data_IF_345803054699
#
_entry.id   IF_345803054699
#
_cell.length_a   1.000
_cell.length_b   1.000
_cell.length_c   1.000
_cell.angle_alpha   90.00
_cell.angle_beta   90.00
_cell.angle_gamma   90.00
#
_symmetry.space_group_name_H-M   'P 1'
#
loop_
_entity.id
_entity.type
_entity.pdbx_description
1 polymer ?
#
# COMPACT_ATOMS: atom_id res chain seq x y z
N UNK A 1 -7.11 7.81 -18.83
CA UNK A 1 -5.98 7.84 -17.99
C UNK A 1 -4.74 7.48 -18.19
N UNK A 2 -3.41 8.58 -18.24
CA UNK A 2 -2.44 7.82 -18.72
C UNK A 2 -1.74 7.09 -16.97
N UNK A 3 -1.57 5.76 -17.25
CA UNK A 3 -1.13 4.72 -15.90
C UNK A 3 0.22 4.64 -16.49
N UNK A 4 1.48 4.09 -15.45
CA UNK A 4 2.53 3.93 -16.11
C UNK A 4 2.81 2.42 -15.62
N UNK A 5 3.86 1.66 -16.10
CA UNK A 5 3.99 0.15 -16.47
C UNK A 5 4.35 -0.49 -14.76
N UNK A 6 4.63 0.13 -14.09
CA UNK A 6 4.95 0.30 -12.87
C UNK A 6 3.91 0.05 -11.69
N UNK A 7 3.06 0.86 -11.87
CA UNK A 7 1.82 1.23 -11.50
C UNK A 7 0.69 0.42 -12.10
N UNK A 8 0.40 -0.49 -13.57
CA UNK A 8 -0.46 -1.11 -13.67
C UNK A 8 0.36 -2.73 -13.83
N UNK A 9 1.58 -3.49 -13.34
CA UNK A 9 2.23 -4.06 -12.79
C UNK A 9 2.00 -4.74 -11.69
N UNK A 10 2.16 -3.32 -10.50
CA UNK A 10 1.79 -3.55 -9.24
C UNK A 10 0.06 -3.72 -8.52
N UNK A 11 -0.93 -3.20 -9.32
CA UNK A 11 -1.91 -3.14 -9.46
C UNK A 11 -2.51 -4.65 -9.71
N UNK A 12 -2.08 -5.31 -11.01
CA UNK A 12 -2.16 -7.17 -11.30
C UNK A 12 -1.92 -7.73 -10.19
N UNK A 13 -0.61 -7.72 -10.09
CA UNK A 13 -0.23 -8.72 -8.53
C UNK A 13 -1.09 -8.57 -7.91
N UNK A 14 -1.71 -7.40 -7.07
CA UNK A 14 -2.28 -7.12 -6.18
C UNK A 14 -3.40 -7.52 -6.11
N UNK A 15 -4.16 -7.17 -6.92
CA UNK A 15 -5.27 -7.85 -7.71
C UNK A 15 -5.61 -9.32 -8.00
N UNK A 16 -4.39 -9.79 -8.59
CA UNK A 16 -4.49 -11.54 -8.60
C UNK A 16 -4.11 -12.16 -7.00
N UNK A 17 -3.42 -11.51 -6.18
CA UNK A 17 -3.13 -12.22 -4.76
C UNK A 17 -4.47 -11.84 -4.14
N UNK A 18 -4.97 -11.05 -3.88
CA UNK A 18 -6.56 -10.98 -3.47
C UNK A 18 -7.55 -11.73 -3.76
N UNK A 19 -7.50 -12.11 -4.88
CA UNK A 19 -8.66 -13.16 -5.62
C UNK A 19 -8.09 -14.45 -5.23
N UNK A 20 -7.04 -14.50 -5.60
CA UNK A 20 -6.36 -16.38 -5.25
C UNK A 20 -6.05 -16.29 -3.73
N UNK A 21 -6.76 -15.61 -3.13
CA UNK A 21 -6.27 -16.11 -1.21
C UNK A 21 -4.90 -15.87 -1.26
N UNK A 22 -4.35 -15.26 -1.54
CA UNK A 22 -2.66 -15.45 -1.32
C UNK A 22 -2.21 -14.02 -0.75
N UNK A 23 -2.92 -13.00 -0.96
CA UNK A 23 -2.62 -11.75 0.09
C UNK A 23 -2.59 -11.84 1.55
N UNK A 24 -1.76 -11.75 2.33
CA UNK A 24 -1.50 -12.07 3.85
C UNK A 24 -0.79 -10.75 4.28
N UNK A 25 -1.40 -10.25 5.64
CA UNK A 25 -0.88 -9.22 6.37
C UNK A 25 0.19 -9.70 6.98
N UNK A 26 0.28 -11.10 7.45
CA UNK A 26 1.15 -11.72 8.62
C UNK A 26 2.71 -12.07 7.59
N UNK A 27 2.40 -12.35 6.72
CA UNK A 27 3.64 -12.68 5.58
C UNK A 27 4.46 -11.51 4.56
N UNK A 28 5.56 -11.73 5.02
CA UNK A 28 6.57 -11.05 4.36
C UNK A 28 6.58 -11.25 2.80
N UNK A 29 6.48 -12.56 2.36
CA UNK A 29 6.41 -12.20 1.03
C UNK A 29 4.83 -12.42 0.18
N UNK A 30 3.83 -12.49 1.01
CA UNK A 30 2.37 -12.23 0.80
C UNK A 30 1.67 -11.33 1.04
N UNK A 31 2.32 -10.25 1.74
CA UNK A 31 1.81 -9.19 2.33
C UNK A 31 1.56 -8.34 0.60
N UNK A 32 1.06 -6.92 1.14
CA UNK A 32 0.82 -6.37 -0.42
C UNK A 32 2.98 -5.67 -0.69
N UNK A 33 3.84 -5.14 -0.30
CA UNK A 33 5.26 -5.43 -0.52
C UNK A 33 5.44 -6.62 -1.19
N UNK A 34 5.53 -7.55 -1.00
CA UNK A 34 5.60 -8.88 -0.82
C UNK A 34 5.16 -9.39 -2.35
N UNK A 35 4.14 -9.05 -2.37
CA UNK A 35 3.36 -9.45 -4.07
C UNK A 35 4.36 -8.43 -4.86
N UNK A 36 4.07 -7.24 -4.91
CA UNK A 36 4.73 -6.06 -5.65
C UNK A 36 6.42 -6.61 -5.76
N UNK A 37 6.63 -7.38 -5.12
CA UNK A 37 8.32 -7.59 -5.51
C UNK A 37 8.43 -9.13 -5.67
N UNK A 38 7.45 -9.60 -5.97
CA UNK A 38 7.74 -11.04 -6.47
C UNK A 38 7.63 -12.21 -5.94
N UNK A 39 6.62 -11.96 -4.65
CA UNK A 39 6.72 -13.21 -3.12
C UNK A 39 8.26 -12.85 -2.70
N UNK A 40 8.91 -11.84 -2.83
CA UNK A 40 10.54 -11.37 -2.27
C UNK A 40 9.98 -11.18 -0.83
N UNK A 41 10.83 -11.43 0.48
CA UNK A 41 10.36 -10.97 1.61
C UNK A 41 12.04 -10.19 2.18
N UNK A 42 12.80 -9.67 0.79
CA UNK A 42 14.07 -9.02 0.99
C UNK A 42 13.68 -7.72 1.30
N UNK A 43 12.75 -6.65 1.10
CA UNK A 43 12.57 -5.55 1.29
C UNK A 43 12.33 -5.46 2.84
N UNK A 44 11.88 -6.42 3.38
CA UNK A 44 11.61 -6.39 4.68
C UNK A 44 13.18 -5.93 5.65
N UNK A 45 14.54 -6.26 4.96
CA UNK A 45 15.50 -5.94 5.64
C UNK A 45 15.90 -4.49 5.91
N UNK A 46 15.20 -3.59 5.01
CA UNK A 46 15.44 -2.09 4.93
C UNK A 46 14.90 -1.17 6.23
N UNK A 47 14.63 -1.96 7.23
CA UNK A 47 13.92 -1.69 8.61
C UNK A 47 14.67 -2.26 9.32
N UNK A 48 14.70 -2.16 10.81
CA UNK A 48 15.07 -2.83 11.82
C UNK A 48 13.64 -3.57 12.72
N UNK A 49 12.42 -2.71 12.18
CA UNK A 49 11.37 -3.16 12.38
C UNK A 49 10.11 -2.98 11.48
N UNK A 50 9.39 -4.01 11.73
CA UNK A 50 8.26 -4.26 10.47
C UNK A 50 7.12 -3.65 10.69
N UNK A 51 6.86 -2.90 10.01
CA UNK A 51 6.10 -1.57 9.75
C UNK A 51 6.30 -0.47 10.05
N UNK A 52 7.97 -0.02 9.80
CA UNK A 52 8.64 0.96 10.02
C UNK A 52 8.78 1.54 8.88
N UNK A 53 8.22 2.74 8.59
CA UNK A 53 8.82 3.69 7.79
C UNK A 53 10.26 4.27 7.72
N UNK A 54 11.19 3.68 8.71
CA UNK A 54 12.85 4.25 9.04
C UNK A 54 13.37 3.46 8.42
N UNK A 55 14.12 3.62 7.85
CA UNK A 55 15.17 2.85 6.64
C UNK A 55 16.05 2.52 7.89
N UNK A 56 16.71 1.34 8.10
CA UNK A 56 18.32 0.85 8.51
C UNK A 56 19.47 1.66 7.53
N UNK A 57 20.88 0.94 7.65
CA UNK A 57 21.64 1.08 7.34
C UNK A 57 21.56 0.92 5.91
N UNK A 58 21.00 -0.44 5.48
CA UNK A 58 21.13 -1.15 4.34
C UNK A 58 20.13 -0.81 3.59
N UNK A 59 18.98 -0.40 4.02
CA UNK A 59 17.64 0.30 3.05
C UNK A 59 17.92 2.01 3.07
N UNK A 60 18.71 2.32 3.65
CA UNK A 60 18.81 4.35 3.38
C UNK A 60 20.64 4.20 2.15
N UNK A 61 21.53 3.12 2.45
CA UNK A 61 22.25 3.53 1.18
C UNK A 61 22.08 2.80 -0.08
N UNK A 62 20.81 1.88 -0.27
CA UNK A 62 20.08 1.12 -1.10
C UNK A 62 19.28 1.97 -2.15
N UNK A 63 18.53 3.72 -0.91
CA UNK A 63 17.53 4.33 -1.31
C UNK A 63 18.51 5.56 -1.88
N UNK A 64 19.06 5.81 -1.37
CA UNK A 64 20.33 7.57 -1.31
C UNK A 64 20.93 6.98 -2.80
N UNK A 65 21.63 5.45 -2.56
CA UNK A 65 21.90 5.39 -4.41
C UNK A 65 20.94 5.10 -5.83
N UNK A 66 19.68 4.86 -5.13
CA UNK A 66 18.47 5.21 -6.14
C UNK A 66 18.30 3.82 -6.47
N UNK A 67 18.83 2.84 -6.25
CA UNK A 67 18.59 1.28 -6.18
C UNK A 67 17.06 1.43 -6.61
N UNK A 68 16.32 0.55 -7.13
CA UNK A 68 14.56 0.28 -7.23
C UNK A 68 14.83 -1.25 -7.26
N UNK A 69 13.55 -1.98 -6.84
CA UNK A 69 12.82 -2.47 -6.92
C UNK A 69 11.70 -2.88 -7.53
N UNK A 70 11.73 -3.73 -8.78
CA UNK A 70 10.18 -3.37 -9.65
C UNK A 70 10.04 -2.09 -9.49
N UNK A 71 10.74 -1.53 -9.86
CA UNK A 71 10.96 0.36 -9.84
C UNK A 71 10.68 1.28 -8.69
N UNK A 72 10.92 0.58 -7.43
CA UNK A 72 9.72 1.65 -6.52
C UNK A 72 11.63 1.40 -5.15
N UNK A 73 11.79 2.19 -4.70
CA UNK A 73 12.97 3.02 -3.71
C UNK A 73 12.56 2.11 -2.52
N UNK A 74 13.70 2.04 -1.27
CA UNK A 74 13.70 1.32 -0.60
C UNK A 74 12.12 2.11 0.25
N UNK A 75 12.22 3.31 0.47
CA UNK A 75 11.49 4.21 0.86
C UNK A 75 10.03 4.02 0.69
N UNK A 76 9.87 4.36 -0.70
CA UNK A 76 8.54 3.45 -1.43
C UNK A 76 7.79 2.51 -0.54
N UNK A 77 8.93 1.53 -0.75
CA UNK A 77 8.12 0.12 -0.75
C UNK A 77 7.81 0.22 0.96
N UNK A 78 8.25 0.36 1.71
CA UNK A 78 8.23 0.77 3.38
C UNK A 78 7.09 1.27 3.27
N UNK A 79 6.38 2.86 2.50
CA UNK A 79 5.81 3.80 2.64
C UNK A 79 4.05 2.59 2.48
N UNK A 80 3.79 1.81 1.45
CA UNK A 80 3.09 1.02 1.00
C UNK A 80 2.82 -0.14 2.00
N UNK A 81 3.93 -0.73 2.35
CA UNK A 81 3.77 -1.78 3.30
C UNK A 81 2.96 -1.31 4.87
N UNK A 82 3.46 0.06 5.16
CA UNK A 82 3.25 0.45 6.37
C UNK A 82 1.39 1.26 6.07
N UNK A 83 0.80 1.76 5.14
CA UNK A 83 -0.41 2.07 4.41
C UNK A 83 -1.28 0.62 4.39
N UNK A 84 -0.40 -0.25 3.49
CA UNK A 84 -1.03 -1.79 4.00
C UNK A 84 -1.66 -2.05 5.11
N UNK A 85 -0.78 -2.12 6.16
CA UNK A 85 -1.08 -2.95 7.33
C UNK A 85 -1.95 -1.88 8.17
N UNK A 86 -1.42 -0.55 8.00
CA UNK A 86 -2.68 0.47 8.78
C UNK A 86 -3.84 0.13 8.25
N UNK A 87 -4.28 -0.21 7.25
CA UNK A 87 -5.74 -0.43 6.26
C UNK A 87 -6.05 -1.62 7.10
N UNK A 88 -5.43 -3.14 7.05
CA UNK A 88 -5.54 -3.67 7.91
C UNK A 88 -6.43 -3.51 8.95
N UNK A 89 -5.89 -2.42 9.85
CA UNK A 89 -6.08 -2.20 11.34
C UNK A 89 -5.25 -2.42 11.96
N UNK A 90 -3.87 -2.60 11.47
CA UNK A 90 -2.76 -3.24 12.73
C UNK A 90 -2.18 -1.99 12.99
N UNK A 91 -1.96 -1.92 14.66
CA UNK A 91 -0.57 -0.77 15.30
C UNK A 91 0.55 -0.77 14.79
N UNK A 92 0.95 0.58 14.17
CA UNK A 92 2.13 0.35 13.76
C UNK A 92 3.42 1.01 14.49
N UNK A 93 4.66 0.61 14.56
CA UNK A 93 5.66 -0.46 14.06
C UNK A 93 5.02 -1.83 14.83
N UNK A 94 4.65 -2.98 14.12
CA UNK A 94 4.70 -3.78 15.04
C UNK A 94 5.39 -4.40 16.41
N UNK A 95 4.31 -4.50 17.26
CA UNK A 95 5.01 -5.10 18.16
C UNK A 95 3.91 -6.07 18.89
N UNK A 96 4.63 -7.07 19.55
CA UNK A 96 3.92 -7.98 20.64
C UNK A 96 2.37 -7.63 21.24
N UNK A 97 2.61 -6.74 22.00
CA UNK A 97 1.48 -6.17 22.95
C UNK A 97 0.28 -5.30 22.10
N UNK A 98 0.46 -5.17 20.84
CA UNK A 98 0.00 -4.19 20.15
C UNK A 98 -1.06 -4.86 19.39
N UNK A 99 -2.29 -3.99 19.52
CA UNK A 99 -3.18 -4.29 18.81
C UNK A 99 -3.50 -4.73 17.34
N UNK A 100 -3.67 -6.23 17.20
CA UNK A 100 -3.89 -6.79 15.96
C UNK A 100 -5.48 -7.41 15.81
N UNK A 101 -5.92 -6.89 14.59
CA UNK A 101 -7.28 -7.41 13.82
C UNK A 101 -7.57 -8.59 14.37
N UNK A 102 -8.72 -8.75 15.02
CA UNK A 102 -9.10 -10.31 15.59
C UNK A 102 -8.82 -11.45 14.13
N UNK A 103 -9.34 -10.68 13.18
CA UNK A 103 -9.36 -11.63 11.74
C UNK A 103 -8.51 -11.25 10.30
N UNK A 104 -7.47 -11.13 10.66
CA UNK A 104 -6.56 -10.09 9.85
C UNK A 104 -6.81 -10.87 8.01
N UNK A 105 -6.97 -12.13 7.78
CA UNK A 105 -7.00 -12.94 6.48
C UNK A 105 -8.63 -12.31 6.41
N UNK A 106 -9.53 -11.74 6.96
CA UNK A 106 -10.78 -11.51 6.80
C UNK A 106 -11.02 -10.41 5.27
N UNK A 107 -11.70 -11.10 4.58
CA UNK A 107 -11.48 -10.31 3.12
C UNK A 107 -12.15 -8.91 2.99
N UNK A 108 -13.01 -8.12 3.83
CA UNK A 108 -12.88 -6.87 4.25
C UNK A 108 -11.75 -6.40 4.88
N UNK A 109 -10.76 -6.93 5.67
CA UNK A 109 -10.01 -6.14 6.35
C UNK A 109 -8.85 -6.57 4.99
N UNK A 110 -8.59 -7.63 4.50
CA UNK A 110 -8.02 -7.72 3.39
C UNK A 110 -7.98 -6.60 2.68
N UNK A 111 -9.48 -6.23 1.62
CA UNK A 111 -9.93 -5.37 1.15
C UNK A 111 -9.22 -3.87 1.27
N UNK A 112 -9.53 -3.28 2.66
CA UNK A 112 -9.22 -2.18 3.50
C UNK A 112 -7.76 -1.77 3.26
N UNK A 113 -6.82 -3.17 3.64
CA UNK A 113 -5.48 -2.60 3.43
C UNK A 113 -4.87 -2.72 1.96
N UNK A 114 -5.56 -3.39 0.91
CA UNK A 114 -5.38 -3.09 -0.37
C UNK A 114 -5.67 -1.69 -0.89
N UNK A 115 -7.22 -1.22 -0.79
CA UNK A 115 -7.35 0.07 -1.11
C UNK A 115 -6.27 0.98 -0.36
N UNK A 116 -5.99 0.69 0.85
CA UNK A 116 -5.04 1.85 1.32
C UNK A 116 -3.44 1.86 0.46
N UNK A 117 -2.79 0.81 0.44
CA UNK A 117 -1.74 0.34 -0.80
C UNK A 117 -1.91 0.87 -1.89
N UNK A 118 -2.92 0.72 -2.80
CA UNK A 118 -3.62 1.41 -4.07
C UNK A 118 -3.61 2.72 -3.76
N UNK A 119 -4.12 3.55 -2.72
CA UNK A 119 -3.96 4.84 -2.86
C UNK A 119 -2.58 5.47 -2.45
N UNK A 120 -1.97 4.85 -1.86
CA UNK A 120 -0.07 5.06 -1.97
C UNK A 120 0.19 4.86 -3.36
N UNK A 121 0.04 3.93 -4.09
CA UNK A 121 0.82 3.68 -5.35
C UNK A 121 -0.08 5.26 -6.67
N UNK A 122 -1.62 5.27 -6.07
CA UNK A 122 -1.61 6.10 -6.85
C UNK A 122 -1.14 7.62 -6.30
N UNK A 123 -0.63 8.12 -5.57
CA UNK A 123 -0.08 9.05 -5.05
C UNK A 123 1.35 9.36 -5.53
N UNK A 124 2.34 8.14 -5.54
CA UNK A 124 3.48 7.98 -6.30
C UNK A 124 3.77 8.06 -7.59
N UNK A 125 2.90 8.23 -8.39
CA UNK A 125 2.53 7.54 -10.02
C UNK A 125 1.45 9.33 -10.20
N UNK A 126 0.98 10.25 -9.29
CA UNK A 126 0.28 11.44 -9.59
C UNK A 126 -0.58 11.07 -9.99
N UNK A 127 -1.26 10.27 -9.89
CA UNK A 127 -2.43 9.73 -10.26
C UNK A 127 -3.60 10.03 -9.37
N UNK A 128 -4.99 10.47 -10.01
CA UNK A 128 -6.02 10.67 -8.84
C UNK A 128 -6.73 8.87 -8.27
N UNK A 129 -6.66 8.87 -7.26
CA UNK A 129 -7.16 7.91 -6.37
C UNK A 129 -8.09 7.50 -7.16
N UNK A 130 -7.96 5.72 -7.78
CA UNK A 130 -8.76 4.58 -8.30
C UNK A 130 -9.86 4.38 -7.17
N UNK A 131 -9.34 4.23 -6.03
CA UNK A 131 -10.11 3.44 -4.88
C UNK A 131 -11.63 4.84 -4.37
N UNK A 132 -11.38 5.78 -4.42
CA UNK A 132 -12.53 7.06 -4.48
C UNK A 132 -13.51 7.05 -5.56
N UNK A 133 -14.03 6.93 -5.37
CA UNK A 133 -15.79 6.52 -6.02
C UNK A 133 -16.26 7.81 -5.56
N UNK A 134 -16.19 8.27 -4.27
CA UNK A 134 -16.95 9.53 -3.71
C UNK A 134 -16.93 10.67 -4.54
N UNK A 135 -16.44 11.00 -5.80
CA UNK A 135 -16.65 11.63 -6.87
C UNK A 135 -17.68 11.43 -7.72
N UNK A 136 -18.13 10.58 -7.96
CA UNK A 136 -18.85 10.03 -8.71
C UNK A 136 -20.37 10.14 -7.98
N UNK A 137 -20.30 10.14 -7.17
CA UNK A 137 -21.57 10.27 -6.76
C UNK A 137 -21.60 12.11 -5.89
N UNK A 138 -20.70 12.53 -5.91
CA UNK A 138 -20.60 14.36 -6.12
C UNK A 138 -21.87 15.15 -7.02
N UNK A 139 -22.91 15.77 -5.97
CA UNK A 139 -23.87 16.18 -6.56
C UNK A 139 -23.38 17.52 -6.95
N UNK A 140 -23.55 18.48 -8.20
CA UNK A 140 -22.86 19.53 -8.48
C UNK A 140 -23.19 20.46 -7.34
N UNK A 141 -22.93 21.61 -6.92
CA UNK A 141 -23.05 22.38 -5.85
C UNK A 141 -24.77 23.27 -6.57
N UNK A 142 -25.65 23.27 -6.24
CA UNK A 142 -26.38 23.74 -6.20
C UNK A 142 -26.31 25.85 -6.27
N UNK A 143 -26.24 25.87 -7.33
CA UNK A 143 -25.70 27.54 -7.77
C UNK A 143 -27.33 27.98 -7.49
N UNK A 144 -27.97 28.31 -6.27
CA UNK A 144 -28.78 28.96 -5.90
C UNK A 144 -28.65 30.51 -6.70
N UNK A 145 -29.22 30.99 -7.18
CA UNK A 145 -28.65 32.41 -7.79
C UNK A 145 -29.58 33.01 -6.65
N UNK A 146 -28.31 34.36 -5.69
CA UNK A 146 -28.95 35.33 -4.92
C UNK A 146 -29.98 36.09 -5.87
N UNK A 147 -31.08 35.93 -5.40
CA UNK A 147 -32.04 36.82 -5.72
C UNK A 147 -31.39 38.28 -4.85
N UNK A 148 -31.74 39.50 -5.74
CA UNK A 148 -31.08 40.88 -5.38
C UNK A 148 -32.16 41.31 -5.10
#
# INVERSE_FOLDING_TARGET
MRTTKRFEDAIRKLYTAFHEGTLDPECACQCAVGNICDNSDRWKYFSDAHGSTVLNYVGYINDSFGKRINGYLPSELLKIEVAFLNGCGYSLPIHHSNKKPEKPQDKSVLFNGLSAAITVLCDMDSIPNVMDYSRLFASEPTTQPLEL
#
